data_IF_290071552027
#
_entry.id   IF_290071552027
#
_cell.length_a   1.000
_cell.length_b   1.000
_cell.length_c   1.000
_cell.angle_alpha   90.00
_cell.angle_beta   90.00
_cell.angle_gamma   90.00
#
_symmetry.space_group_name_H-M   'P 1'
#
loop_
_entity.id
_entity.type
_entity.pdbx_description
1 polymer ?
#
# COMPACT_ATOMS: atom_id res chain seq x y z
N UNK A 1 -2.66 -26.73 11.67
CA UNK A 1 -2.83 -26.85 9.90
C UNK A 1 -3.79 -28.57 10.11
N UNK A 2 -4.63 -29.02 9.52
CA UNK A 2 -5.59 -29.75 9.21
C UNK A 2 -4.62 -31.29 10.16
N UNK A 3 -3.33 -31.10 9.57
CA UNK A 3 -2.29 -32.53 9.50
C UNK A 3 -1.40 -32.47 10.84
N UNK A 4 -1.91 -31.47 11.65
CA UNK A 4 -0.85 -31.06 13.45
C UNK A 4 -0.40 -29.77 13.07
N UNK A 5 0.29 -29.31 14.18
CA UNK A 5 0.46 -28.01 14.62
C UNK A 5 2.11 -27.76 13.57
N UNK A 6 2.66 -26.28 13.40
CA UNK A 6 3.05 -25.95 12.77
C UNK A 6 3.89 -24.78 13.33
N UNK A 7 4.83 -24.84 13.82
CA UNK A 7 5.48 -24.09 14.83
C UNK A 7 6.92 -23.30 14.30
N UNK A 8 7.09 -21.99 14.61
CA UNK A 8 8.53 -21.75 14.29
C UNK A 8 9.21 -21.71 16.22
N UNK A 9 10.49 -21.75 16.16
CA UNK A 9 11.33 -21.81 17.33
C UNK A 9 11.71 -19.91 17.58
N UNK A 10 11.50 -19.75 19.12
CA UNK A 10 11.49 -18.73 19.82
C UNK A 10 12.93 -18.53 19.95
N UNK A 11 13.61 -17.89 18.65
CA UNK A 11 15.13 -18.03 18.66
C UNK A 11 15.39 -16.82 17.60
N UNK A 12 16.98 -15.90 18.20
CA UNK A 12 17.35 -14.98 17.67
C UNK A 12 17.11 -15.70 15.57
N UNK A 13 17.61 -14.42 14.78
CA UNK A 13 17.11 -14.63 13.60
C UNK A 13 18.49 -15.90 13.24
N UNK A 14 18.25 -16.76 12.54
CA UNK A 14 18.96 -18.00 12.08
C UNK A 14 18.65 -18.49 10.44
N UNK A 15 19.90 -18.66 10.20
CA UNK A 15 20.08 -19.37 8.68
C UNK A 15 20.25 -20.29 8.86
N UNK A 16 19.64 -21.46 9.45
CA UNK A 16 19.67 -22.59 9.78
C UNK A 16 18.63 -23.12 8.62
N UNK A 17 18.07 -23.29 7.28
CA UNK A 17 17.57 -23.36 6.54
C UNK A 17 16.16 -22.17 6.14
N UNK A 18 15.27 -22.53 5.45
CA UNK A 18 13.94 -21.52 5.38
C UNK A 18 13.29 -22.15 6.38
N UNK A 19 12.91 -20.26 7.02
CA UNK A 19 11.92 -20.41 7.56
C UNK A 19 10.39 -20.40 7.57
N UNK A 20 10.13 -20.77 8.77
CA UNK A 20 9.20 -21.72 8.63
C UNK A 20 7.60 -20.30 8.72
N UNK A 21 8.04 -19.24 9.24
CA UNK A 21 6.75 -18.58 9.61
C UNK A 21 7.20 -17.73 8.10
N UNK A 22 8.20 -17.49 7.24
CA UNK A 22 8.54 -16.88 5.72
C UNK A 22 7.38 -17.77 4.86
N UNK A 23 6.91 -19.10 5.42
CA UNK A 23 5.83 -19.81 4.53
C UNK A 23 4.56 -19.57 4.79
N UNK A 24 4.37 -19.55 6.18
CA UNK A 24 3.10 -18.77 6.74
C UNK A 24 2.90 -17.42 6.76
N UNK A 25 3.35 -16.11 6.42
CA UNK A 25 3.61 -14.87 6.63
C UNK A 25 2.62 -14.69 4.64
N UNK A 26 1.43 -14.13 4.63
CA UNK A 26 1.25 -14.23 3.38
C UNK A 26 0.00 -15.05 2.98
N UNK A 27 0.19 -16.46 3.73
CA UNK A 27 -0.60 -17.36 3.11
C UNK A 27 -2.22 -17.28 3.47
N UNK A 28 -2.86 -16.18 3.89
CA UNK A 28 -4.22 -15.75 3.96
C UNK A 28 -5.21 -17.02 4.32
N UNK A 29 -4.33 -17.84 5.49
CA UNK A 29 -4.86 -19.00 6.08
C UNK A 29 -5.30 -20.23 4.95
N UNK A 30 -4.42 -20.46 4.13
CA UNK A 30 -4.37 -21.03 2.83
C UNK A 30 -3.25 -22.52 3.44
N UNK A 31 -2.70 -22.09 4.42
CA UNK A 31 -1.87 -23.29 4.68
C UNK A 31 -2.37 -23.66 6.37
N UNK A 32 -3.03 -22.46 7.09
CA UNK A 32 -2.96 -23.11 8.23
C UNK A 32 -3.94 -22.17 9.15
N UNK A 33 -4.25 -22.09 10.30
CA UNK A 33 -4.98 -21.33 11.00
C UNK A 33 -4.25 -20.76 12.20
N UNK A 34 -3.31 -19.21 12.10
CA UNK A 34 -2.30 -19.06 12.76
C UNK A 34 -3.57 -18.65 15.23
N UNK A 35 -2.95 -19.37 15.55
CA UNK A 35 -3.19 -19.38 16.87
C UNK A 35 -2.35 -18.94 17.98
N UNK A 36 -1.07 -18.70 17.62
CA UNK A 36 -0.64 -17.92 18.56
C UNK A 36 0.64 -16.97 18.25
N UNK A 37 0.92 -16.15 18.05
CA UNK A 37 2.16 -15.48 17.55
C UNK A 37 3.22 -14.17 18.58
N UNK A 38 4.72 -14.68 18.25
CA UNK A 38 5.04 -13.63 19.31
C UNK A 38 5.51 -12.87 18.25
N UNK A 39 5.36 -11.70 18.97
CA UNK A 39 5.53 -9.80 18.69
C UNK A 39 6.31 -8.94 19.20
N UNK A 40 7.77 -8.96 18.57
CA UNK A 40 8.55 -7.68 18.51
C UNK A 40 7.56 -6.30 19.13
N UNK A 41 7.62 -6.08 20.34
CA UNK A 41 7.23 -4.27 20.94
C UNK A 41 8.27 -3.69 21.30
N UNK A 42 7.70 -2.39 21.17
CA UNK A 42 9.17 -1.17 21.81
C UNK A 42 8.40 -0.41 23.00
N UNK A 43 9.09 0.49 23.42
CA UNK A 43 8.63 1.39 24.37
C UNK A 43 7.39 2.55 23.71
N UNK A 44 6.63 2.90 23.97
CA UNK A 44 6.01 3.54 23.42
C UNK A 44 6.75 4.84 23.49
N UNK A 45 6.66 5.79 21.92
CA UNK A 45 7.45 7.40 21.61
C UNK A 45 7.28 8.08 22.80
N UNK A 46 8.07 8.94 23.77
CA UNK A 46 8.21 9.98 24.20
C UNK A 46 8.55 11.21 24.14
N UNK A 47 9.70 11.04 22.77
CA UNK A 47 9.53 12.54 21.72
C UNK A 47 9.40 12.14 20.66
N UNK A 48 8.60 13.20 19.94
CA UNK A 48 8.15 13.37 18.74
C UNK A 48 8.42 14.75 18.03
N UNK A 49 8.97 14.46 16.79
CA UNK A 49 8.46 15.80 16.26
C UNK A 49 8.42 15.56 14.61
N UNK A 50 8.10 16.55 13.80
CA UNK A 50 7.13 16.67 12.75
C UNK A 50 6.95 17.74 12.20
N UNK A 51 7.13 17.28 10.61
CA UNK A 51 7.66 18.78 9.86
C UNK A 51 6.56 18.60 8.64
N UNK A 52 6.13 19.24 7.89
CA UNK A 52 5.29 19.19 6.87
C UNK A 52 5.72 20.18 5.46
N UNK A 53 5.89 19.52 4.31
CA UNK A 53 6.78 20.25 3.17
C UNK A 53 5.63 20.04 1.96
N UNK A 54 5.99 20.96 1.10
CA UNK A 54 5.27 21.15 -0.16
C UNK A 54 6.38 21.14 -1.16
N UNK A 55 6.11 19.72 -2.48
CA UNK A 55 6.67 19.81 -3.97
C UNK A 55 6.10 20.68 -4.56
N UNK A 56 6.23 21.08 -5.88
CA UNK A 56 5.81 21.40 -6.98
C UNK A 56 5.20 20.21 -8.12
N UNK A 57 5.29 19.34 -7.63
CA UNK A 57 4.37 18.21 -8.43
C UNK A 57 4.65 16.82 -7.43
N UNK A 58 3.82 15.88 -7.61
CA UNK A 58 3.88 14.04 -6.87
C UNK A 58 5.09 13.64 -6.96
N UNK A 59 5.26 14.02 -8.94
CA UNK A 59 6.66 12.99 -9.15
C UNK A 59 7.73 13.70 -8.03
N UNK A 60 8.09 15.15 -8.29
CA UNK A 60 9.01 15.80 -7.51
C UNK A 60 9.47 15.43 -5.99
N UNK A 61 8.06 15.34 -5.39
CA UNK A 61 8.24 14.81 -3.87
C UNK A 61 8.72 13.42 -4.05
N UNK A 62 8.04 12.22 -5.00
CA UNK A 62 8.73 11.08 -4.74
C UNK A 62 10.20 10.99 -4.78
N UNK A 63 10.66 12.00 -6.37
CA UNK A 63 12.21 11.99 -5.97
C UNK A 63 12.95 12.32 -4.71
N UNK A 64 12.01 13.48 -4.29
CA UNK A 64 12.60 13.67 -2.62
C UNK A 64 12.51 12.51 -1.44
N UNK A 65 11.93 12.04 -1.19
CA UNK A 65 11.19 10.82 -0.55
C UNK A 65 12.56 9.64 -1.54
N UNK A 66 12.84 9.60 -2.14
CA UNK A 66 13.69 8.61 -2.92
C UNK A 66 14.87 8.79 -2.57
N UNK A 67 15.60 10.38 -2.59
CA UNK A 67 16.59 10.90 -1.94
C UNK A 67 17.00 10.23 -0.70
N UNK A 68 15.88 10.81 0.54
CA UNK A 68 15.89 10.94 1.66
C UNK A 68 15.71 9.08 2.69
N UNK A 69 15.55 8.37 1.62
CA UNK A 69 15.49 7.25 2.24
C UNK A 69 17.12 6.03 1.74
N UNK A 70 17.32 7.12 0.37
CA UNK A 70 18.62 6.60 -0.31
C UNK A 70 20.41 7.05 0.81
N UNK A 71 19.78 8.15 1.80
CA UNK A 71 20.51 8.73 2.54
C UNK A 71 20.71 8.23 3.72
N UNK A 72 20.50 7.20 4.14
CA UNK A 72 20.42 5.82 5.52
C UNK A 72 19.59 6.71 6.37
N UNK A 73 18.88 7.80 6.30
CA UNK A 73 18.47 7.88 7.30
C UNK A 73 16.88 7.70 6.80
N UNK A 74 16.44 7.14 8.78
CA UNK A 74 15.09 6.55 8.90
C UNK A 74 14.12 7.21 9.38
N UNK A 75 13.30 7.94 9.38
CA UNK A 75 12.18 8.32 9.63
C UNK A 75 10.81 7.61 10.31
N UNK A 76 10.59 7.75 11.13
CA UNK A 76 9.37 6.85 12.07
C UNK A 76 8.26 7.61 11.05
N UNK A 77 8.01 8.67 10.04
CA UNK A 77 7.35 8.58 8.83
C UNK A 77 7.56 9.45 7.46
N UNK A 78 7.18 9.28 7.00
CA UNK A 78 7.23 9.42 5.52
C UNK A 78 6.58 9.17 4.53
N UNK A 79 5.16 10.44 4.37
CA UNK A 79 3.97 10.19 3.74
C UNK A 79 4.40 11.44 2.74
N UNK A 80 3.85 10.75 1.29
CA UNK A 80 3.60 11.93 0.44
C UNK A 80 2.20 11.79 -0.35
N UNK A 81 1.82 12.64 -0.03
CA UNK A 81 0.42 12.61 -0.52
C UNK A 81 -0.06 13.72 -1.84
N UNK A 82 -0.63 13.25 -2.78
CA UNK A 82 -1.09 13.78 -3.73
C UNK A 82 -1.46 15.41 -3.39
N UNK A 83 -1.77 16.56 -4.12
CA UNK A 83 -2.36 17.62 -3.79
C UNK A 83 -3.83 17.77 -4.07
N UNK A 84 -4.58 17.02 -4.54
CA UNK A 84 -5.52 16.98 -4.51
C UNK A 84 -6.38 16.06 -3.01
N UNK A 85 -5.91 15.06 -3.08
CA UNK A 85 -6.29 14.35 -1.48
C UNK A 85 -5.75 15.15 -0.53
N UNK A 86 -4.50 16.09 -0.66
CA UNK A 86 -4.14 17.09 0.35
C UNK A 86 -5.25 18.17 0.43
N UNK A 87 -5.56 18.96 -0.51
CA UNK A 87 -6.91 20.07 -0.67
C UNK A 87 -8.30 19.05 0.19
N UNK A 88 -8.44 18.02 -0.39
CA UNK A 88 -9.74 17.22 0.09
C UNK A 88 -9.89 17.13 1.26
N UNK A 89 -8.75 16.83 2.35
CA UNK A 89 -8.61 16.62 3.26
C UNK A 89 -8.38 17.79 4.58
N UNK A 90 -8.79 19.14 3.53
CA UNK A 90 -8.65 20.60 4.07
C UNK A 90 -7.30 20.69 5.01
N UNK A 91 -6.01 20.26 4.11
CA UNK A 91 -4.65 20.83 4.21
C UNK A 91 -4.21 22.14 3.85
N UNK A 92 -4.39 22.95 5.02
CA UNK A 92 -3.86 24.53 3.99
C UNK A 92 -2.62 24.54 3.53
N UNK A 93 -2.26 25.75 2.60
CA UNK A 93 -0.99 25.60 2.11
C UNK A 93 -0.62 25.11 0.83
N UNK A 94 -1.40 23.84 0.50
CA UNK A 94 -1.48 23.04 -0.17
C UNK A 94 -2.01 23.18 -2.09
N UNK A 95 -1.75 23.38 -2.87
CA UNK A 95 -2.60 23.32 -4.17
C UNK A 95 -2.68 21.83 -4.79
N UNK A 96 -3.80 22.02 -5.49
CA UNK A 96 -4.19 20.36 -6.23
C UNK A 96 -3.17 20.20 -6.94
N UNK A 97 -1.88 20.93 -7.74
CA UNK A 97 -1.10 20.39 -8.28
C UNK A 97 0.34 20.18 -8.10
N UNK A 98 0.32 20.84 -6.24
CA UNK A 98 1.11 20.38 -5.35
C UNK A 98 1.01 18.51 -5.34
N UNK A 99 2.13 18.80 -4.62
CA UNK A 99 2.15 17.37 -3.27
C UNK A 99 2.70 17.50 -1.79
N UNK A 100 2.13 17.22 -0.55
CA UNK A 100 2.31 17.09 0.60
C UNK A 100 3.15 16.12 1.24
N UNK A 101 4.43 16.35 1.37
CA UNK A 101 5.28 15.55 2.20
C UNK A 101 5.04 15.70 3.69
N UNK A 102 4.49 14.88 4.64
CA UNK A 102 4.66 14.50 6.05
C UNK A 102 5.68 13.62 6.61
N UNK A 103 6.92 14.86 7.50
CA UNK A 103 7.80 13.91 7.91
C UNK A 103 7.72 14.08 9.25
N UNK A 104 8.02 12.86 10.02
CA UNK A 104 8.21 12.93 11.19
C UNK A 104 9.28 11.75 11.82
N UNK A 105 9.73 12.06 12.99
CA UNK A 105 10.64 11.19 13.62
C UNK A 105 10.31 11.13 15.15
N UNK A 106 10.30 9.85 15.58
CA UNK A 106 9.96 9.29 17.12
C UNK A 106 11.12 8.54 18.11
N UNK A 107 11.51 8.72 19.06
CA UNK A 107 12.33 7.95 19.99
C UNK A 107 11.59 8.07 21.30
N UNK A 108 11.59 6.68 22.23
CA UNK A 108 11.50 6.19 23.16
C UNK A 108 12.46 7.20 24.37
N UNK A 109 13.50 7.38 23.90
CA UNK A 109 14.67 7.60 24.79
C UNK A 109 15.79 8.89 25.19
N UNK A 110 15.48 9.58 23.87
CA UNK A 110 16.08 10.77 23.52
C UNK A 110 15.32 11.70 22.22
N UNK A 111 15.43 13.15 22.68
CA UNK A 111 15.45 14.04 21.50
C UNK A 111 15.36 13.53 20.17
N UNK A 112 14.36 14.58 19.40
CA UNK A 112 14.54 13.87 17.41
C UNK A 112 14.39 15.11 16.87
N UNK A 113 14.25 16.19 17.51
CA UNK A 113 14.62 17.13 16.58
C UNK A 113 15.81 17.63 15.69
N UNK A 114 17.18 17.32 15.67
CA UNK A 114 17.95 17.34 15.01
C UNK A 114 18.00 15.91 13.94
N UNK A 115 17.32 14.86 14.46
CA UNK A 115 17.19 13.67 13.14
C UNK A 115 15.96 14.22 12.01
N UNK A 116 15.09 15.31 12.81
CA UNK A 116 14.28 15.38 11.38
C UNK A 116 14.58 16.86 10.98
N UNK A 117 15.34 17.55 11.60
CA UNK A 117 15.68 18.70 10.87
C UNK A 117 16.95 18.24 9.90
N UNK A 118 17.54 16.89 9.96
CA UNK A 118 18.88 16.26 9.27
C UNK A 118 17.63 16.04 7.84
N UNK A 119 16.23 14.89 8.19
CA UNK A 119 15.43 14.83 7.36
C UNK A 119 15.01 15.92 6.24
N UNK A 120 14.39 16.97 6.57
CA UNK A 120 14.14 18.15 6.32
C UNK A 120 15.26 18.84 5.33
N UNK A 121 16.03 19.21 5.49
CA UNK A 121 17.16 18.96 4.79
C UNK A 121 17.96 18.58 3.70
N UNK A 122 17.79 17.31 3.95
CA UNK A 122 17.74 16.26 2.32
C UNK A 122 16.51 17.13 1.50
N UNK A 123 15.20 16.87 1.80
CA UNK A 123 14.04 17.15 0.94
C UNK A 123 14.08 18.91 0.53
N UNK A 124 14.62 19.39 1.14
CA UNK A 124 14.37 20.77 0.75
C UNK A 124 15.56 21.28 -0.06
N UNK A 125 16.85 20.61 -0.18
CA UNK A 125 17.88 20.39 -1.12
C UNK A 125 17.15 20.01 -2.63
N UNK A 126 16.33 19.10 -2.23
CA UNK A 126 15.60 18.72 -3.34
C UNK A 126 14.56 18.99 -4.15
N UNK A 127 14.11 20.76 -3.39
CA UNK A 127 13.81 21.64 -3.86
C UNK A 127 12.77 21.31 -3.27
N UNK A 128 11.70 20.81 -2.08
CA UNK A 128 10.55 21.07 -1.44
C UNK A 128 10.87 22.22 -0.42
N UNK A 129 9.35 23.05 -0.31
CA UNK A 129 9.66 24.02 0.62
C UNK A 129 8.23 23.62 1.81
N UNK A 130 9.30 23.86 2.92
CA UNK A 130 8.88 23.94 3.82
C UNK A 130 7.54 24.71 4.58
N UNK A 131 6.63 24.10 4.67
CA UNK A 131 5.21 24.56 5.73
C UNK A 131 5.83 25.21 7.15
N UNK A 132 5.11 26.36 7.56
CA UNK A 132 5.52 27.14 8.96
C UNK A 132 5.55 25.73 10.14
N UNK A 133 5.72 26.07 11.17
CA UNK A 133 5.98 25.16 12.24
C UNK A 133 3.78 25.05 13.10
N UNK A 134 3.34 26.10 12.60
CA UNK A 134 2.01 26.48 12.85
C UNK A 134 1.59 25.53 11.82
N UNK A 135 1.38 24.81 10.74
CA UNK A 135 0.67 24.46 9.69
C UNK A 135 0.12 23.11 10.16
N UNK A 136 -1.29 23.23 10.04
CA UNK A 136 -1.77 22.27 10.30
C UNK A 136 -2.16 20.96 9.39
N UNK A 137 -1.25 21.06 8.20
CA UNK A 137 -1.75 20.24 6.86
C UNK A 137 -1.46 18.75 7.18
N UNK A 138 -0.26 18.66 8.02
CA UNK A 138 -0.43 17.00 8.30
C UNK A 138 -1.02 16.32 9.17
N UNK A 139 -1.71 17.28 10.17
CA UNK A 139 -2.62 17.10 10.99
C UNK A 139 -3.77 17.03 10.66
N UNK A 140 -4.33 17.81 9.37
CA UNK A 140 -5.70 17.44 8.75
C UNK A 140 -5.84 16.30 8.00
N UNK A 141 -5.02 15.91 7.38
CA UNK A 141 -4.63 14.85 6.41
C UNK A 141 -4.55 13.46 7.61
N UNK A 142 -3.93 13.51 8.56
CA UNK A 142 -3.94 12.81 9.84
C UNK A 142 -5.53 12.08 10.23
N UNK A 143 -6.26 13.73 10.20
CA UNK A 143 -7.73 13.31 11.03
C UNK A 143 -8.29 12.69 10.10
N UNK A 144 -7.91 13.40 8.71
CA UNK A 144 -9.31 12.72 7.74
C UNK A 144 -8.57 11.09 6.98
N UNK A 145 -7.68 10.91 7.38
CA UNK A 145 -7.20 9.40 7.36
C UNK A 145 -7.85 8.58 8.10
N UNK A 146 -7.97 8.94 9.84
CA UNK A 146 -8.52 8.61 10.54
C UNK A 146 -10.15 8.21 10.31
N UNK A 147 -11.00 9.25 9.59
CA UNK A 147 -12.17 8.88 9.39
C UNK A 147 -12.25 8.39 8.08
N UNK A 148 -11.48 8.03 7.38
CA UNK A 148 -11.60 7.87 5.93
C UNK A 148 -12.70 6.26 5.67
N UNK A 149 -12.39 5.54 6.52
CA UNK A 149 -13.58 3.97 6.75
C UNK A 149 -14.86 4.66 6.86
N UNK A 150 -15.22 5.52 8.27
CA UNK A 150 -16.09 5.52 8.23
C UNK A 150 -16.97 6.65 7.34
N UNK A 151 -15.70 7.30 6.08
CA UNK A 151 -16.40 7.75 4.68
C UNK A 151 -17.22 7.65 4.11
N UNK A 152 -16.27 5.97 3.45
CA UNK A 152 -16.56 5.14 2.83
C UNK A 152 -17.68 4.56 2.84
N UNK A 153 -18.35 4.11 3.84
CA UNK A 153 -19.13 3.49 4.11
C UNK A 153 -20.46 4.39 4.01
N UNK A 154 -20.29 5.55 4.42
CA UNK A 154 -21.28 6.93 4.21
C UNK A 154 -21.69 7.16 2.60
N UNK A 155 -20.11 7.37 1.57
CA UNK A 155 -20.10 7.18 0.82
C UNK A 155 -20.83 6.28 -0.46
N UNK A 156 -20.76 4.91 0.04
CA UNK A 156 -21.31 4.03 -0.43
C UNK A 156 -22.49 4.09 -0.30
N UNK A 157 -23.33 4.27 0.95
CA UNK A 157 -24.80 4.50 1.01
C UNK A 157 -25.40 6.04 -0.36
N UNK A 158 -24.54 6.82 -0.42
CA UNK A 158 -25.30 7.50 -1.30
C UNK A 158 -25.01 7.26 -2.75
N UNK A 159 -24.54 5.79 -2.99
CA UNK A 159 -24.28 5.74 -4.46
C UNK A 159 -22.58 5.76 -5.12
N UNK A 160 -21.84 5.88 -4.10
CA UNK A 160 -20.25 6.82 -4.63
C UNK A 160 -19.19 5.06 -4.56
N UNK A 161 -19.06 5.06 -5.51
CA UNK A 161 -17.74 3.91 -5.85
C UNK A 161 -16.82 4.01 -5.29
N UNK A 162 -16.62 3.75 -3.95
CA UNK A 162 -14.80 4.09 -3.46
C UNK A 162 -14.42 2.56 -3.55
N UNK A 163 -13.27 2.87 -4.26
CA UNK A 163 -12.07 1.93 -4.26
C UNK A 163 -10.76 2.31 -3.88
N UNK A 164 -9.92 1.19 -3.32
CA UNK A 164 -8.65 1.45 -2.94
C UNK A 164 -7.58 0.32 -3.84
N UNK A 165 -6.89 0.22 -3.97
CA UNK A 165 -5.51 -0.32 -4.43
C UNK A 165 -4.09 0.44 -4.02
N UNK A 166 -3.48 -0.77 -4.09
CA UNK A 166 -1.92 -0.34 -3.62
C UNK A 166 -1.35 -1.22 -4.54
N UNK A 167 0.36 -1.00 -4.51
CA UNK A 167 1.11 -1.89 -5.50
C UNK A 167 2.36 -1.16 -5.01
N UNK A 168 3.37 -2.17 -5.29
CA UNK A 168 4.88 -1.76 -4.89
C UNK A 168 5.92 -2.11 -6.30
N UNK A 169 6.57 -0.85 -6.37
CA UNK A 169 7.95 -0.73 -7.78
C UNK A 169 8.91 -0.37 -7.43
N UNK A 170 10.28 -0.70 -8.19
CA UNK A 170 11.52 -0.28 -8.11
C UNK A 170 11.38 1.14 -7.88
N UNK A 171 12.17 1.95 -7.60
CA UNK A 171 12.18 3.77 -7.76
C UNK A 171 12.17 4.07 -9.48
N UNK A 172 12.98 3.02 -9.81
CA UNK A 172 13.26 3.78 -11.91
C UNK A 172 12.38 3.54 -12.77
N UNK A 173 10.90 2.25 -11.87
CA UNK A 173 10.02 2.45 -12.51
C UNK A 173 9.06 2.93 -12.73
N UNK A 174 8.85 3.19 -10.99
CA UNK A 174 7.96 4.26 -10.42
C UNK A 174 6.85 5.45 -10.97
N UNK A 175 7.63 6.50 -11.47
CA UNK A 175 7.40 7.73 -12.69
C UNK A 175 5.95 7.06 -13.73
N UNK A 176 7.00 5.84 -14.39
CA UNK A 176 5.89 5.28 -15.45
C UNK A 176 4.78 4.41 -15.01
N UNK A 177 4.59 3.75 -14.14
CA UNK A 177 3.81 3.21 -13.40
C UNK A 177 2.52 4.08 -13.27
N UNK A 178 3.08 5.31 -12.19
CA UNK A 178 2.55 6.33 -11.83
C UNK A 178 1.45 6.94 -12.95
N UNK A 179 2.39 7.30 -13.81
CA UNK A 179 1.41 7.48 -15.21
C UNK A 179 0.65 7.02 -15.62
N UNK A 180 1.25 5.55 -15.98
CA UNK A 180 0.09 4.39 -16.60
C UNK A 180 -1.25 4.32 -16.12
N UNK A 181 -0.83 3.79 -14.72
CA UNK A 181 -2.07 3.10 -13.67
C UNK A 181 -3.08 4.70 -13.48
N UNK A 182 -2.31 5.54 -13.30
CA UNK A 182 -3.85 7.17 -12.86
C UNK A 182 -4.37 7.34 -14.61
N UNK A 183 -3.67 6.85 -15.60
CA UNK A 183 -4.50 7.39 -16.97
C UNK A 183 -5.23 6.48 -17.08
N UNK A 184 -5.05 4.67 -16.94
CA UNK A 184 -6.03 3.98 -17.29
C UNK A 184 -6.99 3.95 -16.16
N UNK A 185 -7.10 4.40 -14.98
CA UNK A 185 -8.16 4.44 -13.89
C UNK A 185 -8.44 5.62 -14.67
N UNK A 186 -8.47 6.79 -14.80
CA UNK A 186 -9.29 8.00 -15.29
C UNK A 186 -9.78 7.68 -16.49
N UNK A 187 -9.62 6.86 -17.26
CA UNK A 187 -9.88 6.68 -18.95
C UNK A 187 -11.10 5.66 -18.57
N UNK A 188 -11.01 4.42 -17.61
CA UNK A 188 -11.62 3.86 -17.04
C UNK A 188 -13.05 4.07 -16.48
N UNK A 189 -12.93 5.45 -15.34
CA UNK A 189 -13.42 6.22 -14.66
C UNK A 189 -15.13 6.72 -15.93
N UNK A 190 -13.63 7.61 -16.83
CA UNK A 190 -14.75 8.09 -17.77
C UNK A 190 -15.63 7.20 -18.47
N UNK A 191 -15.30 5.68 -19.13
CA UNK A 191 -15.89 5.60 -19.65
C UNK A 191 -17.58 4.60 -19.13
N UNK A 192 -16.61 4.34 -17.52
CA UNK A 192 -17.75 3.16 -16.84
C UNK A 192 -18.96 4.11 -16.11
N UNK A 193 -17.92 5.09 -15.52
CA UNK A 193 -19.10 6.09 -14.86
C UNK A 193 -19.63 7.48 -15.22
N UNK A 194 -18.72 7.76 -16.42
CA UNK A 194 -19.38 9.27 -17.00
C UNK A 194 -18.13 10.08 -16.61
N UNK A 195 -17.42 9.56 -15.61
CA UNK A 195 -16.03 10.73 -14.72
C UNK A 195 -15.89 9.93 -13.14
N UNK A 196 -15.27 10.25 -12.63
CA UNK A 196 -14.89 9.79 -11.49
C UNK A 196 -13.14 10.86 -10.79
N UNK A 197 -12.77 10.12 -9.96
CA UNK A 197 -11.34 10.94 -9.40
C UNK A 197 -10.49 9.99 -8.94
N UNK A 198 -9.32 10.06 -9.43
CA UNK A 198 -8.42 8.92 -8.99
C UNK A 198 -6.95 10.03 -8.15
N UNK A 199 -6.29 9.03 -6.89
CA UNK A 199 -5.63 10.51 -6.27
C UNK A 199 -4.44 9.22 -5.76
N UNK A 200 -3.39 9.48 -5.31
CA UNK A 200 -2.24 8.53 -4.91
C UNK A 200 -1.23 9.20 -3.97
N UNK A 201 -1.02 8.41 -3.40
CA UNK A 201 0.10 8.36 -2.15
C UNK A 201 1.26 7.67 -1.88
N UNK A 202 2.18 8.25 -1.34
CA UNK A 202 3.34 6.90 -1.15
C UNK A 202 2.90 6.74 0.82
N UNK A 203 2.19 5.66 1.17
CA UNK A 203 2.34 5.67 2.82
C UNK A 203 3.49 4.94 2.63
N UNK A 204 4.21 4.11 1.95
CA UNK A 204 5.28 3.30 2.39
C UNK A 204 6.17 3.24 1.20
N UNK A 205 7.59 3.66 1.49
CA UNK A 205 8.74 3.27 0.55
C UNK A 205 10.12 3.23 1.45
N UNK A 206 10.59 2.51 0.08
CA UNK A 206 12.02 1.97 0.93
C UNK A 206 13.12 2.81 0.24
N UNK A 207 14.22 2.04 0.63
CA UNK A 207 15.60 2.86 -0.22
C UNK A 207 15.54 1.86 -1.99
N UNK A 208 14.84 0.88 -1.88
CA UNK A 208 14.82 0.27 -3.34
C UNK A 208 13.74 0.74 -3.47
N UNK A 209 12.70 0.87 -3.71
CA UNK A 209 11.40 1.45 -4.00
C UNK A 209 10.47 1.69 -3.56
N UNK A 210 8.80 1.71 -3.94
CA UNK A 210 8.08 2.58 -3.63
C UNK A 210 6.35 1.87 -3.43
N UNK A 211 5.51 1.59 -2.52
CA UNK A 211 4.32 1.85 -2.76
C UNK A 211 3.38 2.50 -2.85
N UNK A 212 3.06 3.03 -4.06
CA UNK A 212 1.86 3.76 -4.19
C UNK A 212 0.45 3.31 -4.25
N UNK A 213 0.28 4.05 -3.05
CA UNK A 213 -1.69 3.59 -2.91
C UNK A 213 -2.45 4.59 -3.46
N UNK A 214 -3.33 4.20 -4.41
CA UNK A 214 -4.43 5.14 -5.00
C UNK A 214 -5.98 4.93 -4.32
N UNK A 215 -6.77 5.50 -4.44
CA UNK A 215 -7.69 6.01 -4.07
C UNK A 215 -8.98 6.93 -5.14
N UNK A 216 -9.87 5.62 -5.45
CA UNK A 216 -10.68 6.11 -6.52
C UNK A 216 -12.54 6.51 -5.86
N UNK A 217 -12.19 7.42 -6.28
CA UNK A 217 -14.05 7.69 -6.30
C UNK A 217 -14.74 7.94 -7.66
N UNK A 218 -15.99 7.43 -7.65
CA UNK A 218 -16.84 7.42 -9.03
C UNK A 218 -18.47 7.68 -8.18
N UNK A 219 -18.89 8.59 -9.62
CA UNK A 219 -20.55 7.74 -9.35
C UNK A 219 -20.91 6.36 -9.78
N UNK A 220 -22.07 5.98 -8.75
CA UNK A 220 -22.34 4.08 -9.06
C UNK A 220 -24.08 4.32 -9.75
N UNK A 221 -24.12 3.76 -10.73
CA UNK A 221 -25.25 3.34 -11.50
C UNK A 221 -26.00 2.34 -10.31
N UNK A 222 -27.35 2.85 -9.70
CA UNK A 222 -28.16 2.29 -9.25
C UNK A 222 -28.53 0.71 -9.64
N UNK A 223 -28.17 -0.41 -9.04
CA UNK A 223 -28.12 -1.43 -9.13
C UNK A 223 -26.99 -1.97 -10.28
N UNK A 224 -26.26 -1.03 -10.60
CA UNK A 224 -24.80 -1.54 -11.26
C UNK A 224 -23.15 -1.52 -10.48
N UNK A 225 -23.37 -1.08 -9.35
CA UNK A 225 -22.30 -0.10 -8.65
C UNK A 225 -21.63 -1.73 -8.29
N UNK A 226 -21.70 -2.89 -8.32
CA UNK A 226 -20.49 -3.82 -8.16
C UNK A 226 -20.03 -3.86 -9.54
N UNK A 227 -20.79 -4.29 -10.69
CA UNK A 227 -20.38 -4.29 -12.30
C UNK A 227 -19.45 -3.43 -12.49
N UNK A 228 -19.83 -1.99 -11.92
CA UNK A 228 -18.69 -0.83 -12.54
C UNK A 228 -17.32 -1.07 -11.45
N UNK A 229 -17.69 -1.22 -10.43
CA UNK A 229 -16.38 -1.81 -9.09
C UNK A 229 -15.36 -2.58 -10.23
N UNK A 230 -16.22 -3.83 -10.33
CA UNK A 230 -15.26 -4.96 -11.27
C UNK A 230 -14.74 -4.54 -11.97
N UNK A 231 -15.08 -3.95 -12.99
CA UNK A 231 -14.75 -3.38 -14.48
C UNK A 231 -13.71 -2.43 -13.98
N UNK A 232 -13.63 -1.44 -13.27
CA UNK A 232 -12.59 -0.74 -12.62
C UNK A 232 -11.64 -1.10 -11.72
N UNK A 233 -11.55 -2.21 -11.11
CA UNK A 233 -10.82 -2.42 -10.51
C UNK A 233 -9.81 -3.65 -11.40
N UNK A 234 -10.51 -4.83 -12.14
CA UNK A 234 -10.04 -5.01 -13.63
C UNK A 234 -9.00 -3.65 -14.40
N UNK A 235 -9.48 -2.92 -14.86
CA UNK A 235 -8.60 -1.77 -15.56
C UNK A 235 -7.35 -1.55 -14.86
N UNK A 236 -7.61 -1.07 -13.42
CA UNK A 236 -6.22 -0.83 -12.64
C UNK A 236 -5.48 -2.00 -12.36
N UNK A 237 -5.97 -2.88 -12.24
CA UNK A 237 -5.21 -4.21 -12.08
C UNK A 237 -4.11 -4.45 -13.15
N UNK A 238 -5.32 -4.50 -14.33
CA UNK A 238 -3.82 -4.55 -15.74
C UNK A 238 -3.19 -3.23 -15.73
N UNK A 239 -3.29 -2.59 -15.54
CA UNK A 239 -2.61 -1.65 -16.16
C UNK A 239 -1.35 -1.51 -14.82
N UNK A 240 -1.40 -1.75 -13.37
CA UNK A 240 -0.50 -2.08 -12.46
C UNK A 240 0.29 -3.24 -12.84
N UNK A 241 -0.09 -4.53 -13.30
CA UNK A 241 1.14 -5.52 -14.01
C UNK A 241 1.55 -5.14 -14.93
N UNK A 242 0.80 -4.60 -16.21
CA UNK A 242 1.20 -3.96 -17.10
C UNK A 242 2.66 -3.14 -17.27
N UNK A 243 2.42 -2.40 -15.95
CA UNK A 243 3.80 -1.41 -15.82
C UNK A 243 4.78 -1.93 -14.82
N UNK A 244 4.88 -3.28 -15.17
CA UNK A 244 5.75 -4.21 -13.98
C UNK A 244 5.53 -4.08 -12.31
N UNK A 245 4.24 -3.32 -11.96
CA UNK A 245 4.24 -2.94 -10.48
C UNK A 245 3.75 -4.91 -9.72
N UNK A 246 3.82 -4.60 -8.60
CA UNK A 246 2.67 -6.05 -7.87
C UNK A 246 1.20 -5.83 -7.80
N UNK A 247 1.19 -6.82 -8.00
CA UNK A 247 -0.44 -6.79 -8.28
C UNK A 247 -1.61 -6.23 -6.76
N UNK A 248 -0.90 -6.23 -5.63
CA UNK A 248 -0.79 -5.82 -4.10
C UNK A 248 0.23 -5.22 -3.55
N UNK A 249 0.43 -4.80 -2.41
CA UNK A 249 1.74 -4.97 -1.30
C UNK A 249 0.95 -5.32 -0.21
N UNK A 250 0.48 -4.66 0.35
CA UNK A 250 -0.51 -5.23 1.96
C UNK A 250 -2.26 -5.67 2.09
N UNK A 251 -2.57 -5.44 0.88
CA UNK A 251 -4.63 -4.93 0.93
C UNK A 251 -4.57 -6.92 0.59
N UNK A 252 -3.68 -8.08 0.57
CA UNK A 252 -4.08 -9.32 0.89
C UNK A 252 -4.66 -9.41 -1.13
N UNK A 253 -3.77 -10.98 -1.34
CA UNK A 253 -4.23 -11.45 -3.13
C UNK A 253 -5.81 -11.61 -2.94
N UNK A 254 -6.16 -12.16 -2.19
CA UNK A 254 -7.67 -12.62 -1.71
C UNK A 254 -8.09 -12.88 -2.90
N UNK A 255 -9.94 -13.64 -3.25
CA UNK A 255 -10.20 -13.94 -4.58
C UNK A 255 -10.61 -12.40 -5.67
N UNK A 256 -10.42 -11.29 -4.80
CA UNK A 256 -9.99 -9.74 -5.88
C UNK A 256 -8.76 -9.67 -6.80
N UNK A 257 -7.67 -10.07 -6.03
CA UNK A 257 -6.37 -10.30 -7.45
C UNK A 257 -6.24 -11.29 -7.60
N UNK A 258 -6.64 -12.61 -7.38
CA UNK A 258 -6.15 -13.69 -8.09
C UNK A 258 -5.84 -14.20 -9.22
N UNK A 259 -6.61 -13.77 -10.34
CA UNK A 259 -6.10 -13.80 -11.47
C UNK A 259 -5.13 -12.87 -12.03
N UNK A 260 -4.83 -11.80 -11.33
CA UNK A 260 -3.35 -11.21 -11.77
C UNK A 260 -2.36 -11.66 -10.59
N UNK A 261 -2.52 -12.33 -9.49
CA UNK A 261 -1.48 -13.04 -9.03
C UNK A 261 -1.27 -14.00 -9.69
N UNK A 262 -2.25 -14.84 -10.56
CA UNK A 262 -1.65 -15.88 -10.96
C UNK A 262 -0.91 -16.02 -12.21
N UNK A 263 -0.65 -14.70 -12.38
CA UNK A 263 0.34 -14.37 -13.88
C UNK A 263 1.05 -14.21 -13.29
N UNK A 264 1.75 -13.29 -11.99
CA UNK A 264 2.41 -12.35 -12.09
C UNK A 264 3.49 -13.81 -10.74
N UNK A 265 2.76 -14.81 -10.52
CA UNK A 265 3.62 -15.79 -9.48
C UNK A 265 4.29 -16.37 -10.53
N UNK A 266 5.94 -16.78 -10.15
CA UNK A 266 6.75 -17.41 -10.90
C UNK A 266 6.33 -18.88 -10.69
N UNK A 267 6.02 -19.72 -12.29
CA UNK A 267 5.87 -20.90 -12.24
C UNK A 267 6.37 -22.03 -10.99
N UNK A 268 7.41 -22.60 -11.16
CA UNK A 268 7.94 -23.10 -9.68
C UNK A 268 7.70 -22.86 -8.55
N UNK A 269 7.37 -21.32 -8.38
CA UNK A 269 6.95 -20.85 -7.10
C UNK A 269 5.61 -21.24 -7.02
N UNK A 270 5.00 -21.31 -7.76
CA UNK A 270 3.19 -21.47 -7.46
C UNK A 270 3.50 -23.36 -7.68
N UNK A 271 4.22 -24.01 -8.08
CA UNK A 271 4.36 -25.76 -7.60
C UNK A 271 4.92 -26.14 -6.55
N UNK A 272 5.32 -25.34 -6.05
CA UNK A 272 6.28 -25.30 -4.37
C UNK A 272 5.02 -24.91 -3.30
N UNK A 273 4.01 -23.84 -3.74
CA UNK A 273 3.42 -23.51 -2.94
C UNK A 273 1.86 -24.21 -2.73
N UNK A 274 1.63 -25.14 -4.04
CA UNK A 274 0.61 -26.02 -4.18
C UNK A 274 1.08 -27.22 -3.10
N UNK A 275 2.38 -27.31 -3.28
CA UNK A 275 2.73 -28.98 -2.78
C UNK A 275 3.11 -28.56 -1.32
N UNK A 276 3.18 -27.19 -0.94
CA UNK A 276 3.45 -27.04 0.59
C UNK A 276 1.88 -27.47 1.25
N UNK A 277 0.50 -26.20 0.10
CA UNK A 277 -0.79 -26.89 0.80
C UNK A 277 -1.08 -28.11 0.91
N UNK A 278 -1.16 -28.89 0.02
CA UNK A 278 -1.47 -30.04 -0.25
C UNK A 278 -0.47 -31.46 1.10
N UNK A 279 0.36 -30.77 1.30
CA UNK A 279 1.00 -31.81 2.46
C UNK A 279 0.72 -31.28 3.55
N UNK A 280 0.14 -29.86 3.93
CA UNK A 280 -0.45 -29.49 5.10
C UNK A 280 -2.09 -30.16 5.62
N UNK A 281 -2.60 -29.36 3.95
CA UNK A 281 -4.28 -29.76 4.19
C UNK A 281 -4.44 -30.70 2.90
N UNK A 282 -4.31 -31.95 2.84
CA UNK A 282 -4.68 -32.70 1.58
C UNK A 282 -5.89 -32.71 1.60
N UNK A 283 -7.19 -31.88 2.33
CA UNK A 283 -8.37 -32.01 1.74
C UNK A 283 -9.16 -30.72 1.56
N UNK A 284 -7.92 -30.12 1.57
CA UNK A 284 -8.55 -28.70 0.78
C UNK A 284 -9.56 -27.46 1.85
N UNK A 285 -9.77 -27.79 3.36
CA UNK A 285 -10.64 -27.60 3.86
C UNK A 285 -9.82 -25.68 3.95
N UNK A 286 -8.69 -25.82 4.22
CA UNK A 286 -8.13 -24.04 4.66
C UNK A 286 -8.10 -23.12 3.07
N UNK A 287 -9.13 -22.47 3.53
CA UNK A 287 -9.74 -21.15 2.41
C UNK A 287 -9.43 -21.61 1.19
N UNK A 288 -10.87 -22.13 0.82
CA UNK A 288 -10.62 -23.79 -0.29
C UNK A 288 -11.13 -22.46 -1.47
N UNK A 289 -10.36 -22.57 -2.55
CA UNK A 289 -10.93 -21.24 -3.60
C UNK A 289 -9.82 -19.70 -3.49
N UNK A 290 -8.84 -19.91 -2.59
CA UNK A 290 -8.13 -19.11 -2.20
C UNK A 290 -6.71 -19.19 -3.43
N UNK A 291 -6.32 -18.43 -4.09
CA UNK A 291 -5.70 -18.55 -5.51
C UNK A 291 -5.25 -19.85 -6.49
N UNK A 292 -6.73 -20.44 -6.62
CA UNK A 292 -7.11 -21.68 -7.04
C UNK A 292 -7.51 -20.71 -8.47
N UNK A 293 -6.30 -20.90 -9.56
CA UNK A 293 -6.71 -20.35 -10.68
C UNK A 293 -7.64 -22.09 -12.00
N UNK A 294 -7.97 -21.65 -12.67
CA UNK A 294 -8.85 -22.84 -13.35
C UNK A 294 -7.63 -24.11 -14.09
N UNK A 295 -6.01 -23.56 -13.62
CA UNK A 295 -5.36 -24.23 -14.20
C UNK A 295 -5.36 -25.05 -12.89
N UNK A 296 -5.32 -24.89 -11.24
CA UNK A 296 -5.09 -25.58 -10.56
C UNK A 296 -6.13 -26.29 -10.25
N UNK A 297 -7.56 -26.90 -10.82
CA UNK A 297 -8.29 -27.27 -10.79
C UNK A 297 -8.32 -28.47 -11.62
N UNK A 298 -6.92 -29.14 -12.15
CA UNK A 298 -7.13 -29.84 -13.18
C UNK A 298 -5.94 -31.24 -12.09
N UNK A 299 -5.98 -30.72 -11.21
CA UNK A 299 -5.10 -31.67 -9.98
C UNK A 299 -6.10 -32.10 -8.90
N UNK A 300 -7.21 -32.16 -9.06
CA UNK A 300 -7.90 -33.12 -7.36
C UNK A 300 -8.47 -33.85 -8.13
#
# INVERSE_FOLDING_TARGET
TPVGWWESRRLPGSGAGPSPDRILLGSEGSLGVITEAWLRVQDRPRHRATASLVAGSFTRGAEAVRLLLQSGLAPATCRLIDGVEATTSGAPGVAAGEALLVLGAESASHPVEDELEAAVAVVEEAGLRRLPPTSSAGDAWRNAFKAAPLLRERLALLGVIVETFETAVPWAHFPALHREVTAAVENALHEICGGGRVTCRLTHAYPDGCAPYFTVLAPGRPGSEAGQWRDIKSAASDAVLGAGGTITHHHAVGRDHAPWYGQQRPPVFAAALAGARRAVDPTGLMNPGLWDTDSDMHYR
#
